data_IF_871561115632
#
_entry.id   IF_871561115632
#
_cell.length_a   1.000
_cell.length_b   1.000
_cell.length_c   1.000
_cell.angle_alpha   90.00
_cell.angle_beta   90.00
_cell.angle_gamma   90.00
#
_symmetry.space_group_name_H-M   'P 1'
#
loop_
_entity.id
_entity.type
_entity.pdbx_description
1 polymer ?
#
# COMPACT_ATOMS: atom_id res chain seq x y z
N UNK A 1 15.71 -0.92 -10.50
CA UNK A 1 15.25 -1.26 -9.24
C UNK A 1 15.95 -2.50 -9.06
N UNK A 2 16.67 -2.94 -8.50
CA UNK A 2 17.05 -4.63 -8.60
C UNK A 2 16.24 -5.24 -7.70
N UNK A 3 15.84 -6.68 -8.47
CA UNK A 3 14.60 -7.48 -7.81
C UNK A 3 13.50 -7.36 -8.20
N UNK A 4 12.86 -6.21 -9.06
CA UNK A 4 11.44 -6.49 -9.76
C UNK A 4 11.08 -7.11 -10.80
N UNK A 5 10.07 -8.20 -10.93
CA UNK A 5 10.08 -8.80 -11.85
C UNK A 5 8.75 -7.83 -12.41
N UNK A 6 9.00 -7.58 -13.91
CA UNK A 6 7.65 -7.54 -14.38
C UNK A 6 6.61 -8.43 -14.85
N UNK A 7 5.42 -8.46 -14.68
CA UNK A 7 4.18 -9.61 -14.47
C UNK A 7 3.39 -9.45 -16.27
N UNK A 8 3.39 -8.10 -16.64
CA UNK A 8 2.64 -7.65 -17.36
C UNK A 8 1.97 -6.77 -17.45
N UNK A 9 0.85 -5.75 -17.83
CA UNK A 9 0.33 -4.65 -17.68
C UNK A 9 -1.22 -5.14 -18.13
N UNK A 10 -2.06 -5.86 -16.91
CA UNK A 10 -3.70 -6.25 -17.24
C UNK A 10 -4.11 -5.04 -16.74
N UNK A 11 -5.43 -4.74 -17.73
CA UNK A 11 -6.27 -3.27 -17.31
C UNK A 11 -4.75 -2.02 -18.29
N UNK A 12 -4.04 -2.55 -18.83
CA UNK A 12 -2.97 -1.46 -19.04
C UNK A 12 -2.31 -0.65 -17.44
N UNK A 13 -2.04 -1.16 -16.24
CA UNK A 13 -1.57 -0.83 -15.79
C UNK A 13 0.06 -1.79 -15.18
N UNK A 14 0.64 -1.24 -15.50
CA UNK A 14 2.06 -2.26 -15.20
C UNK A 14 2.25 -2.67 -13.69
N UNK A 15 1.97 -4.39 -13.75
CA UNK A 15 2.44 -5.16 -12.52
C UNK A 15 3.66 -5.64 -12.30
N UNK A 16 4.30 -5.69 -10.86
CA UNK A 16 5.55 -5.95 -10.72
C UNK A 16 5.43 -6.45 -9.61
N UNK A 17 6.16 -7.51 -9.37
CA UNK A 17 6.84 -8.49 -8.21
C UNK A 17 8.12 -8.37 -8.08
N UNK A 18 8.09 -7.80 -6.71
CA UNK A 18 9.45 -7.89 -5.91
C UNK A 18 10.20 -9.24 -5.50
N UNK A 19 11.21 -9.46 -5.64
CA UNK A 19 11.59 -11.20 -5.28
C UNK A 19 11.50 -11.28 -4.01
N UNK A 20 11.56 -10.20 -2.97
CA UNK A 20 11.58 -10.74 -1.66
C UNK A 20 10.28 -11.33 -1.26
N UNK A 21 9.27 -11.06 -2.33
CA UNK A 21 7.78 -11.56 -1.89
C UNK A 21 7.70 -12.87 -1.95
N UNK A 22 8.90 -13.79 -2.64
CA UNK A 22 9.02 -14.96 -2.25
C UNK A 22 9.31 -15.64 -0.56
N UNK A 23 9.89 -14.67 0.17
CA UNK A 23 10.85 -14.77 1.27
C UNK A 23 9.29 -15.52 2.11
N UNK A 24 7.96 -14.17 2.13
CA UNK A 24 6.73 -14.43 2.73
C UNK A 24 6.35 -15.95 2.75
N UNK A 25 6.64 -16.96 1.26
CA UNK A 25 6.20 -18.29 0.85
C UNK A 25 7.17 -18.84 1.63
N UNK A 26 8.36 -18.42 2.27
CA UNK A 26 9.22 -19.66 2.90
C UNK A 26 9.21 -19.25 3.87
N UNK A 27 8.58 -18.13 4.99
CA UNK A 27 8.64 -17.64 6.62
C UNK A 27 6.97 -18.65 6.34
N UNK A 28 5.71 -18.48 5.77
CA UNK A 28 4.99 -19.47 5.54
C UNK A 28 4.70 -20.35 5.63
N UNK A 29 6.04 -21.19 4.66
CA UNK A 29 6.36 -22.79 4.81
C UNK A 29 6.97 -23.01 6.25
N UNK A 30 7.84 -22.55 6.64
CA UNK A 30 8.72 -22.78 8.20
C UNK A 30 7.63 -22.94 9.06
N UNK A 31 6.61 -21.66 9.66
CA UNK A 31 5.65 -21.64 10.13
C UNK A 31 4.79 -22.80 10.56
N UNK A 32 4.98 -23.67 9.64
CA UNK A 32 3.83 -24.44 9.64
C UNK A 32 4.62 -26.25 9.26
N UNK A 33 6.17 -25.95 9.11
CA UNK A 33 7.09 -26.85 8.58
C UNK A 33 6.89 -28.49 10.16
N UNK A 34 6.65 -27.61 11.19
CA UNK A 34 6.50 -28.89 12.93
C UNK A 34 5.14 -29.30 12.52
N UNK A 35 4.00 -29.00 11.27
CA UNK A 35 3.03 -29.29 12.12
C UNK A 35 2.21 -30.20 10.76
N UNK A 36 2.37 -30.16 9.37
CA UNK A 36 2.06 -31.20 8.79
C UNK A 36 2.70 -30.72 7.52
N UNK A 37 2.82 -31.67 6.58
CA UNK A 37 3.17 -31.41 5.05
C UNK A 37 1.52 -30.90 4.50
N UNK A 38 0.28 -30.93 4.61
CA UNK A 38 -0.79 -30.03 4.52
C UNK A 38 -0.79 -29.18 5.13
N UNK A 39 -0.25 -28.78 6.18
CA UNK A 39 -0.53 -27.12 6.87
C UNK A 39 0.43 -26.79 5.86
N UNK A 40 1.85 -27.04 5.59
CA UNK A 40 3.10 -26.20 4.69
C UNK A 40 2.11 -26.04 3.60
N UNK A 41 1.65 -26.74 2.72
CA UNK A 41 0.74 -26.69 1.45
C UNK A 41 -0.16 -25.58 1.34
N UNK A 42 -1.48 -25.65 2.75
CA UNK A 42 -2.11 -24.66 2.94
C UNK A 42 -1.74 -23.24 3.14
N UNK A 43 -0.73 -23.26 4.03
CA UNK A 43 -0.44 -21.53 4.18
C UNK A 43 0.26 -21.15 3.26
N UNK A 44 1.58 -21.77 2.04
CA UNK A 44 1.99 -21.44 1.09
C UNK A 44 1.07 -21.28 0.18
N UNK A 45 -0.28 -21.99 -0.05
CA UNK A 45 -0.72 -21.48 -1.01
C UNK A 45 -2.15 -20.20 -0.69
N UNK A 46 -2.07 -19.93 0.72
CA UNK A 46 -2.72 -18.88 0.98
C UNK A 46 -1.46 -17.79 0.65
N UNK A 47 -0.13 -17.58 1.32
CA UNK A 47 0.66 -16.88 1.65
C UNK A 47 1.18 -16.40 -0.02
N UNK A 48 0.46 -17.45 -1.06
CA UNK A 48 1.15 -17.17 -2.10
C UNK A 48 0.38 -16.81 -3.53
N UNK A 49 -0.43 -17.63 -3.97
CA UNK A 49 -1.39 -16.98 -4.75
C UNK A 49 -2.51 -16.53 -4.59
N UNK A 50 -2.94 -16.47 -3.55
CA UNK A 50 -3.99 -16.10 -3.28
C UNK A 50 -3.77 -14.78 -1.92
N UNK A 51 -2.82 -14.74 -1.45
CA UNK A 51 -2.76 -13.11 -0.61
C UNK A 51 -1.86 -12.35 -2.09
N UNK A 52 -1.37 -12.85 -3.40
CA UNK A 52 -1.10 -12.40 -4.66
C UNK A 52 -2.08 -11.74 -5.32
N UNK A 53 -3.41 -12.47 -5.66
CA UNK A 53 -4.17 -12.13 -5.93
C UNK A 53 -5.13 -10.88 -5.26
N UNK A 54 -5.45 -11.41 -3.63
CA UNK A 54 -6.43 -10.22 -2.75
C UNK A 54 -5.66 -8.99 -2.98
N UNK A 55 -4.05 -8.72 -2.70
CA UNK A 55 -3.58 -7.90 -3.03
C UNK A 55 -3.35 -7.09 -4.09
N UNK A 56 -2.98 -7.20 -5.09
CA UNK A 56 -3.34 -7.05 -6.51
C UNK A 56 -4.73 -6.56 -6.72
N UNK A 57 -5.90 -7.27 -6.36
CA UNK A 57 -7.52 -6.52 -6.70
C UNK A 57 -7.05 -5.35 -5.59
N UNK A 58 -6.99 -5.27 -4.66
CA UNK A 58 -6.91 -4.28 -3.63
C UNK A 58 -6.40 -3.08 -4.20
N UNK A 59 -5.15 -3.31 -4.72
CA UNK A 59 -4.13 -2.23 -5.82
C UNK A 59 -4.89 -1.75 -6.67
N UNK A 60 -5.22 -2.79 -7.72
CA UNK A 60 -6.20 -2.42 -9.05
C UNK A 60 -7.21 -1.32 -8.28
N UNK A 61 -8.12 -1.78 -7.07
CA UNK A 61 -9.49 -0.51 -6.92
C UNK A 61 -8.68 0.91 -6.26
N UNK A 62 -7.47 1.07 -6.25
CA UNK A 62 -6.83 2.30 -5.70
C UNK A 62 -6.65 3.15 -7.08
N UNK A 63 -6.04 1.61 -8.40
CA UNK A 63 -5.79 3.03 -9.64
C UNK A 63 -7.10 3.09 -10.18
N UNK A 64 -8.08 1.95 -10.58
CA UNK A 64 -9.14 2.52 -11.26
C UNK A 64 -9.91 3.71 -10.56
N UNK A 65 -10.20 3.38 -8.96
CA UNK A 65 -10.81 5.12 -8.57
C UNK A 65 -9.98 6.16 -9.08
N UNK A 66 -8.16 6.20 -8.70
CA UNK A 66 -7.70 7.05 -9.54
C UNK A 66 -7.92 7.59 -10.53
N UNK A 67 -7.92 6.25 -11.17
CA UNK A 67 -8.65 6.66 -13.10
C UNK A 67 -9.54 8.04 -12.58
N UNK A 68 -11.04 7.01 -12.48
CA UNK A 68 -12.26 7.86 -12.21
C UNK A 68 -11.64 9.14 -12.02
N UNK A 69 -11.11 9.65 -11.14
CA UNK A 69 -10.73 11.06 -10.56
C UNK A 69 -9.90 11.80 -11.42
N UNK A 70 -9.12 11.42 -12.57
CA UNK A 70 -8.37 12.17 -13.26
C UNK A 70 -6.86 12.16 -12.91
N UNK A 71 -6.61 11.16 -11.93
CA UNK A 71 -4.99 11.10 -11.28
C UNK A 71 -4.61 10.23 -12.21
N UNK A 72 -3.17 10.23 -12.42
CA UNK A 72 -2.24 9.25 -12.81
C UNK A 72 -2.18 8.06 -12.05
N UNK A 73 -1.60 7.03 -13.11
CA UNK A 73 -1.65 5.67 -12.23
C UNK A 73 -0.30 5.14 -13.49
N UNK A 74 0.70 5.12 -12.31
CA UNK A 74 1.77 4.49 -13.03
C UNK A 74 1.94 2.75 -13.25
N UNK A 75 2.53 2.29 -12.22
CA UNK A 75 2.12 1.13 -11.87
C UNK A 75 2.07 -0.03 -10.29
N UNK A 76 1.94 -1.13 -10.13
CA UNK A 76 1.66 -1.56 -9.01
C UNK A 76 3.02 -2.60 -8.83
N UNK A 77 3.46 -2.21 -7.39
CA UNK A 77 4.29 -3.41 -6.43
C UNK A 77 3.73 -4.24 -5.71
N UNK A 78 3.83 -5.87 -6.27
CA UNK A 78 4.11 -6.37 -4.35
C UNK A 78 4.60 -6.80 -3.95
N UNK A 79 4.51 -6.72 -2.92
CA UNK A 79 5.86 -7.41 -2.04
C UNK A 79 5.77 -7.49 -0.26
N UNK A 80 6.67 -8.37 0.25
CA UNK A 80 6.49 -9.12 1.35
C UNK A 80 5.31 -8.15 2.41
N UNK A 81 5.51 -7.11 2.27
CA UNK A 81 4.07 -6.55 3.58
C UNK A 81 3.12 -5.92 2.73
N UNK A 82 3.05 -6.22 1.50
CA UNK A 82 1.60 -5.82 1.02
C UNK A 82 1.62 -5.37 -0.96
N UNK A 83 1.00 -4.38 -1.17
CA UNK A 83 1.15 -3.94 -2.41
C UNK A 83 1.79 -2.21 -2.08
N UNK A 84 1.95 -1.80 -3.35
CA UNK A 84 2.23 -0.52 -3.20
C UNK A 84 1.41 0.23 -4.90
N UNK A 85 0.59 1.02 -4.82
CA UNK A 85 0.30 1.67 -5.92
C UNK A 85 0.56 2.60 -5.96
N UNK A 86 1.41 2.89 -7.14
CA UNK A 86 2.02 4.08 -7.59
C UNK A 86 1.31 5.44 -8.44
N UNK A 87 0.25 6.08 -7.67
CA UNK A 87 -0.36 6.89 -8.34
C UNK A 87 0.00 7.89 -7.74
N UNK A 88 -0.66 9.10 -8.93
CA UNK A 88 -0.83 10.40 -8.62
C UNK A 88 -2.11 10.82 -7.11
N UNK A 89 -1.69 11.99 -7.05
CA UNK A 89 -2.22 12.27 -5.68
C UNK A 89 -3.91 13.23 -6.47
N UNK A 90 -5.28 13.15 -6.58
CA UNK A 90 -5.44 14.50 -6.80
C UNK A 90 -6.00 15.87 -7.02
N UNK A 91 -6.74 16.72 -7.01
CA UNK A 91 -6.69 18.04 -6.81
C UNK A 91 -7.42 18.25 -5.20
N UNK A 92 -7.79 17.08 -5.01
CA UNK A 92 -9.01 17.81 -3.39
C UNK A 92 -9.19 16.05 -2.61
N UNK A 93 -8.67 16.28 -1.02
CA UNK A 93 -8.98 15.51 -0.15
C UNK A 93 -10.66 14.77 -0.53
N UNK A 94 -11.56 15.18 -0.96
CA UNK A 94 -12.56 14.31 -1.15
C UNK A 94 -12.50 13.28 -2.49
N UNK A 95 -11.50 13.57 -3.10
CA UNK A 95 -11.49 12.72 -4.40
C UNK A 95 -10.70 11.59 -3.77
N UNK A 96 -8.98 11.79 -3.24
CA UNK A 96 -8.00 11.43 -2.46
C UNK A 96 -8.49 10.17 -1.42
N UNK A 97 -10.08 10.60 -0.63
CA UNK A 97 -10.57 9.68 -0.32
C UNK A 97 -11.44 8.62 -0.36
N UNK A 98 -12.26 9.00 -1.51
CA UNK A 98 -12.72 8.17 -2.53
C UNK A 98 -11.55 7.13 -3.21
N UNK A 99 -10.47 7.47 -3.24
CA UNK A 99 -9.41 6.66 -3.99
C UNK A 99 -8.81 5.76 -2.94
N UNK A 100 -8.87 6.20 -1.93
CA UNK A 100 -8.29 5.39 -0.40
C UNK A 100 -9.20 4.35 -0.28
N UNK A 101 -10.54 4.53 0.07
CA UNK A 101 -11.50 3.78 0.12
C UNK A 101 -11.71 2.83 -0.51
N UNK A 102 -11.75 2.99 -2.14
CA UNK A 102 -12.04 2.12 -3.15
C UNK A 102 -11.08 0.92 -3.25
N UNK A 103 -9.75 0.79 -2.73
CA UNK A 103 -8.63 -0.01 -2.45
C UNK A 103 -9.22 -1.40 -1.23
N UNK A 104 -9.33 -0.57 -0.20
CA UNK A 104 -10.74 -1.70 0.83
C UNK A 104 -11.58 -2.58 0.38
N UNK A 105 -12.02 -1.49 -0.28
CA UNK A 105 -13.86 -1.68 -1.21
C UNK A 105 -13.43 -3.22 -2.30
N UNK A 106 -12.58 -3.00 -2.10
CA UNK A 106 -12.04 -4.82 -3.34
C UNK A 106 -12.40 -5.74 -2.86
N UNK A 107 -12.21 -5.38 -1.59
CA UNK A 107 -12.64 -7.25 -0.27
C UNK A 107 -13.88 -7.54 -0.75
N UNK A 108 -15.02 -6.97 -0.84
CA UNK A 108 -16.30 -7.27 -1.04
C UNK A 108 -16.51 -8.05 -1.97
N UNK A 109 -16.22 -7.69 -3.07
CA UNK A 109 -16.43 -8.74 -4.62
C UNK A 109 -15.52 -9.69 -4.22
N UNK A 110 -14.27 -10.02 -3.54
CA UNK A 110 -13.54 -11.33 -3.46
C UNK A 110 -14.81 -11.88 -2.57
N UNK A 111 -14.97 -11.18 -1.06
CA UNK A 111 -15.57 -12.22 -0.36
C UNK A 111 -16.87 -12.55 -0.40
N UNK A 112 -17.68 -12.23 -1.98
CA UNK A 112 -18.55 -12.64 -2.14
C UNK A 112 -18.24 -13.83 -3.09
N UNK A 113 -17.32 -13.89 -3.86
CA UNK A 113 -16.45 -14.80 -5.00
C UNK A 113 -16.33 -16.21 -4.09
N UNK A 114 -15.60 -15.97 -2.54
CA UNK A 114 -15.29 -16.96 -1.78
C UNK A 114 -16.65 -17.80 -0.80
N UNK A 115 -17.61 -16.98 -0.83
CA UNK A 115 -19.19 -17.37 0.19
C UNK A 115 -19.61 -17.88 -0.57
N UNK A 116 -19.99 -17.92 -1.98
CA UNK A 116 -20.53 -18.41 -3.24
C UNK A 116 -19.85 -19.83 -3.62
N UNK A 117 -18.57 -20.08 -3.55
CA UNK A 117 -17.22 -21.19 -3.69
C UNK A 117 -18.14 -22.04 -2.53
N UNK A 118 -17.81 -21.43 -1.26
CA UNK A 118 -18.21 -22.28 0.00
C UNK A 118 -19.46 -22.58 0.00
N UNK A 119 -20.40 -21.84 -0.09
CA UNK A 119 -21.92 -22.22 -0.40
C UNK A 119 -22.30 -23.70 -1.47
N UNK A 120 -21.28 -23.35 -2.62
CA UNK A 120 -21.83 -24.61 -3.73
C UNK A 120 -20.69 -25.96 -3.07
N UNK A 121 -20.00 -25.36 -2.31
CA UNK A 121 -19.16 -26.80 -2.12
C UNK A 121 -19.91 -27.37 -0.82
N UNK A 122 -20.54 -26.47 0.10
CA UNK A 122 -21.16 -26.94 1.68
C UNK A 122 -22.51 -28.21 0.63
N UNK A 123 -23.26 -27.64 -0.19
CA UNK A 123 -24.05 -28.40 -0.58
C UNK A 123 -23.35 -30.07 -1.44
N UNK A 124 -22.30 -29.56 -2.04
CA UNK A 124 -21.76 -31.14 -2.75
C UNK A 124 -21.05 -31.68 -1.71
N UNK A 125 -20.26 -31.40 -0.22
CA UNK A 125 -19.61 -31.94 0.80
C UNK A 125 -20.64 -32.41 2.13
N UNK A 126 -21.93 -32.42 2.15
CA UNK A 126 -22.37 -32.36 3.35
C UNK A 126 -22.11 -31.81 4.73
N UNK A 127 -21.15 -30.70 3.99
CA UNK A 127 -20.58 -29.87 5.74
C UNK A 127 -21.99 -28.91 6.16
N UNK A 128 -21.87 -28.83 7.18
CA UNK A 128 -23.20 -28.64 8.34
C UNK A 128 -22.48 -27.13 7.59
N UNK A 129 -23.61 -26.55 7.57
CA UNK A 129 -23.71 -24.80 7.36
C UNK A 129 -22.65 -24.11 8.29
N UNK A 130 -23.40 -24.15 9.49
CA UNK A 130 -23.19 -24.08 10.36
C UNK A 130 -21.72 -24.29 11.07
N UNK A 131 -21.22 -24.62 10.41
CA UNK A 131 -19.65 -24.86 10.57
C UNK A 131 -18.58 -24.45 9.31
N UNK A 132 -19.33 -23.39 8.71
CA UNK A 132 -18.31 -23.54 7.27
C UNK A 132 -17.73 -21.74 7.79
N UNK A 133 -17.53 -21.10 9.14
CA UNK A 133 -16.72 -20.17 9.43
C UNK A 133 -15.36 -20.92 10.49
N UNK A 134 -15.83 -22.13 10.61
CA UNK A 134 -14.50 -22.60 11.60
C UNK A 134 -13.95 -23.12 10.02
N UNK A 135 -12.17 -23.55 10.55
CA UNK A 135 -10.98 -23.95 10.06
C UNK A 135 -11.75 -25.58 9.82
N UNK A 136 -11.44 -25.93 8.24
CA UNK A 136 -12.05 -27.31 8.34
C UNK A 136 -10.67 -27.71 8.66
N UNK A 137 -10.71 -29.42 8.70
CA UNK A 137 -9.57 -30.58 8.68
C UNK A 137 -9.19 -29.98 7.30
N UNK A 138 -7.75 -29.46 7.43
CA UNK A 138 -6.78 -29.13 6.04
C UNK A 138 -6.20 -30.73 5.22
N UNK A 139 -6.55 -31.84 5.94
CA UNK A 139 -6.37 -33.47 5.52
C UNK A 139 -7.17 -33.65 4.93
N UNK A 140 -8.22 -33.51 5.38
CA UNK A 140 -9.70 -33.91 4.79
C UNK A 140 -10.70 -32.92 4.23
N UNK A 141 -10.22 -31.71 3.83
CA UNK A 141 -10.93 -30.43 3.08
C UNK A 141 -9.93 -29.50 3.15
N UNK A 142 -8.78 -29.79 2.36
CA UNK A 142 -7.66 -28.72 1.99
C UNK A 142 -8.29 -27.55 1.49
N UNK A 143 -9.11 -28.09 0.21
CA UNK A 143 -9.41 -26.81 -0.92
C UNK A 143 -10.61 -26.09 0.04
N UNK A 144 -11.39 -26.36 0.90
CA UNK A 144 -12.75 -26.02 1.95
C UNK A 144 -11.87 -25.00 2.73
N UNK A 145 -10.37 -25.30 3.38
CA UNK A 145 -9.68 -24.46 3.99
C UNK A 145 -9.35 -23.91 3.67
N UNK A 146 -8.82 -23.70 2.29
CA UNK A 146 -8.40 -22.55 1.67
C UNK A 146 -8.97 -21.45 1.54
N UNK A 147 -10.50 -21.91 0.96
CA UNK A 147 -11.47 -20.89 0.69
C UNK A 147 -11.69 -20.28 2.16
N UNK A 148 -12.21 -20.91 2.97
CA UNK A 148 -12.38 -20.67 4.43
C UNK A 148 -11.62 -19.50 4.94
N UNK A 149 -10.18 -19.67 4.80
CA UNK A 149 -8.86 -18.83 5.00
C UNK A 149 -8.87 -17.48 3.90
N UNK A 150 -9.35 -17.65 2.73
CA UNK A 150 -9.35 -17.09 1.49
C UNK A 150 -10.43 -15.82 2.11
N UNK A 151 -11.23 -15.93 2.37
CA UNK A 151 -12.33 -15.41 3.23
C UNK A 151 -12.01 -14.91 4.32
N UNK A 152 -11.54 -15.32 5.64
CA UNK A 152 -10.75 -14.81 6.29
C UNK A 152 -9.83 -13.57 6.16
N UNK A 153 -8.95 -13.42 5.16
CA UNK A 153 -8.04 -13.33 4.62
C UNK A 153 -8.49 -11.80 3.97
N UNK A 154 -9.42 -11.48 3.38
CA UNK A 154 -9.97 -10.65 2.55
C UNK A 154 -10.89 -9.85 4.30
N UNK A 155 -11.61 -10.35 4.97
CA UNK A 155 -11.84 -9.70 6.20
C UNK A 155 -10.59 -9.02 6.79
N UNK A 156 -9.54 -10.00 7.16
CA UNK A 156 -8.89 -9.18 7.90
C UNK A 156 -7.96 -7.55 7.01
N UNK A 157 -7.73 -8.10 5.77
CA UNK A 157 -7.25 -6.83 4.93
C UNK A 157 -7.81 -6.00 4.75
N UNK A 158 -9.09 -6.13 4.64
CA UNK A 158 -10.40 -4.98 4.45
C UNK A 158 -10.58 -4.41 6.13
N UNK A 159 -10.59 -5.02 7.11
CA UNK A 159 -10.80 -4.57 8.39
C UNK A 159 -9.17 -3.41 8.74
N UNK A 160 -8.24 -4.26 8.50
CA UNK A 160 -6.60 -3.71 8.86
C UNK A 160 -6.87 -2.58 7.92
N UNK A 161 -6.50 -2.38 7.31
CA UNK A 161 -6.62 -1.59 5.88
C UNK A 161 -7.67 -0.24 5.87
N UNK A 162 -9.11 -0.31 6.22
CA UNK A 162 -10.26 0.64 6.41
C UNK A 162 -10.04 0.76 7.66
N UNK A 163 -10.09 0.58 8.86
CA UNK A 163 -10.42 0.79 10.09
C UNK A 163 -9.36 1.22 11.18
N UNK A 164 -7.82 0.81 10.37
CA UNK A 164 -6.52 1.17 11.36
C UNK A 164 -6.12 2.46 11.02
N UNK A 165 -6.55 3.82 11.84
CA UNK A 165 -6.09 4.83 11.05
C UNK A 165 -4.63 4.85 11.20
N UNK A 166 -4.02 4.90 10.86
CA UNK A 166 -2.23 4.71 10.89
C UNK A 166 -1.94 4.89 9.56
N UNK A 167 -1.08 5.50 9.28
CA UNK A 167 0.46 5.88 8.44
C UNK A 167 1.02 4.56 8.12
N UNK A 168 1.56 4.00 7.37
CA UNK A 168 0.87 4.30 5.65
C UNK A 168 -0.11 3.57 5.00
N UNK A 169 -0.86 3.00 6.27
CA UNK A 169 -2.26 2.30 5.81
C UNK A 169 -3.13 3.19 5.35
N UNK A 170 -3.78 2.58 4.31
CA UNK A 170 -5.25 3.59 3.86
C UNK A 170 -6.21 4.20 4.95
N UNK A 171 -6.54 3.71 5.56
CA UNK A 171 -7.00 4.20 6.98
C UNK A 171 -6.22 5.28 7.57
N UNK A 172 -4.90 5.67 7.46
CA UNK A 172 -4.64 6.65 7.75
C UNK A 172 -4.60 7.75 6.64
N UNK A 173 -4.42 7.05 5.86
CA UNK A 173 -5.29 8.27 4.40
C UNK A 173 -6.30 8.54 4.76
N UNK A 174 -7.69 7.47 4.92
CA UNK A 174 -8.97 8.16 4.69
C UNK A 174 -8.70 8.97 5.92
N UNK A 175 -8.28 8.88 7.04
CA UNK A 175 -8.32 9.56 8.42
C UNK A 175 -7.81 11.16 7.86
N UNK A 176 -6.39 11.68 7.64
CA UNK A 176 -6.32 12.64 6.76
C UNK A 176 -7.11 13.68 5.92
N UNK A 177 -7.63 12.34 5.15
CA UNK A 177 -8.45 13.26 4.31
C UNK A 177 -9.73 13.24 4.90
N UNK A 178 -10.37 12.82 5.94
CA UNK A 178 -11.69 13.87 6.84
C UNK A 178 -10.97 14.70 7.79
N UNK A 179 -10.22 14.72 8.01
CA UNK A 179 -9.37 15.66 8.80
C UNK A 179 -9.45 16.87 8.18
N UNK A 180 -9.11 16.92 6.83
CA UNK A 180 -8.85 18.26 6.02
C UNK A 180 -10.35 18.63 5.08
N UNK A 181 -11.21 17.62 4.87
CA UNK A 181 -12.97 17.85 4.32
C UNK A 181 -13.19 18.26 5.76
N UNK A 182 -13.00 18.29 7.10
CA UNK A 182 -13.07 19.44 8.26
C UNK A 182 -12.78 20.02 8.43
N UNK A 183 -11.85 20.64 7.70
CA UNK A 183 -11.13 22.09 7.62
C UNK A 183 -10.11 22.16 9.12
N UNK A 184 -9.88 20.83 8.86
CA UNK A 184 -8.35 20.89 10.53
C UNK A 184 -6.87 21.39 9.45
N UNK A 185 -5.97 22.42 9.96
CA UNK A 185 -5.13 22.24 9.44
C UNK A 185 -4.13 21.45 9.31
N UNK A 186 -3.17 21.92 8.06
CA UNK A 186 -2.22 20.65 7.37
C UNK A 186 -1.01 19.86 8.62
N UNK A 187 -1.23 20.63 9.41
CA UNK A 187 0.14 20.42 10.99
C UNK A 187 -0.42 19.75 11.25
N UNK A 188 -1.84 20.41 12.20
CA UNK A 188 -2.43 19.46 13.21
C UNK A 188 -2.68 18.07 12.97
N UNK A 189 -3.38 18.19 11.41
CA UNK A 189 -3.68 16.76 10.78
C UNK A 189 -2.64 15.76 10.50
N UNK A 190 -1.60 16.19 10.31
CA UNK A 190 -0.58 15.26 10.31
C UNK A 190 0.20 14.84 11.88
N UNK A 191 0.38 15.34 12.82
CA UNK A 191 0.08 15.39 14.19
C UNK A 191 -0.11 14.46 14.60
N UNK A 192 -1.63 14.26 14.48
CA UNK A 192 -2.83 13.23 14.86
C UNK A 192 -2.43 11.79 14.01
N UNK A 193 -2.09 12.21 12.60
CA UNK A 193 -1.29 11.04 12.31
C UNK A 193 -0.26 10.41 12.26
N UNK A 194 0.67 11.02 12.73
CA UNK A 194 1.67 10.40 13.42
C UNK A 194 1.79 9.62 14.26
N UNK A 195 1.09 10.49 15.65
CA UNK A 195 0.96 9.79 16.99
C UNK A 195 -0.37 8.35 16.68
N UNK A 196 -1.31 8.46 15.62
CA UNK A 196 -1.39 7.38 15.78
C UNK A 196 -0.74 5.98 14.95
N UNK A 197 -0.29 6.46 14.20
CA UNK A 197 0.35 5.69 13.59
C UNK A 197 1.67 4.79 14.28
N UNK A 198 2.51 5.61 15.06
CA UNK A 198 3.06 5.04 16.46
C UNK A 198 3.13 4.05 17.22
N UNK A 199 1.40 4.88 17.61
CA UNK A 199 0.62 3.72 18.51
C UNK A 199 0.37 2.35 18.34
N UNK A 200 -0.09 2.86 16.69
CA UNK A 200 -0.08 1.38 16.17
C UNK A 200 1.33 0.25 15.92
N UNK A 201 2.24 1.16 15.49
CA UNK A 201 3.40 0.25 15.07
C UNK A 201 3.94 -0.77 16.35
N UNK A 202 4.04 0.54 16.98
CA UNK A 202 4.85 -0.15 18.95
C UNK A 202 3.62 -1.35 18.98
N UNK A 203 2.31 -1.29 19.37
CA UNK A 203 1.38 -2.13 19.06
C UNK A 203 1.59 -3.52 18.32
N UNK A 204 1.68 -3.58 17.18
CA UNK A 204 2.14 -4.16 15.94
C UNK A 204 3.53 -5.50 16.51
N UNK A 205 4.28 -4.31 16.39
CA UNK A 205 6.03 -4.66 16.65
C UNK A 205 5.93 -5.80 18.44
N UNK A 206 5.09 -5.14 19.21
CA UNK A 206 5.17 -5.82 20.74
C UNK A 206 4.32 -7.30 20.41
N UNK A 207 2.97 -7.02 19.54
CA UNK A 207 2.24 -8.50 19.25
C UNK A 207 2.66 -9.26 18.30
N UNK A 208 3.91 -8.53 17.75
CA UNK A 208 4.60 -9.26 16.42
C UNK A 208 5.92 -10.47 17.33
N UNK A 209 6.08 -9.87 18.66
CA UNK A 209 7.40 -10.52 19.35
C UNK A 209 6.27 -11.39 20.27
N UNK A 210 5.29 -11.50 20.71
CA UNK A 210 4.31 -12.06 21.48
C UNK A 210 4.09 -13.31 20.83
N UNK A 211 3.76 -13.22 19.37
CA UNK A 211 3.25 -14.18 18.41
C UNK A 211 4.44 -14.77 17.87
N UNK A 212 5.83 -14.58 18.28
CA UNK A 212 7.16 -14.88 16.64
C UNK A 212 6.82 -14.58 15.51
N UNK A 213 5.72 -13.66 15.23
CA UNK A 213 5.13 -13.63 13.66
C UNK A 213 6.31 -12.11 13.10
N UNK A 214 7.33 -12.72 12.29
CA UNK A 214 8.41 -11.72 12.19
C UNK A 214 7.84 -10.90 10.65
N UNK A 215 6.75 -11.48 10.21
CA UNK A 215 6.60 -10.15 9.49
C UNK A 215 5.45 -8.94 9.99
N UNK A 216 5.02 -9.62 11.24
CA UNK A 216 4.32 -8.28 11.16
C UNK A 216 5.62 -7.75 11.85
N UNK A 217 6.28 -8.44 12.83
CA UNK A 217 7.16 -7.00 13.36
C UNK A 217 7.84 -6.63 12.10
N UNK A 218 7.88 -6.48 11.22
CA UNK A 218 8.73 -6.17 10.11
C UNK A 218 7.49 -4.93 9.25
N UNK A 219 6.42 -5.33 9.62
CA UNK A 219 4.62 -4.41 9.39
C UNK A 219 5.13 -3.29 10.02
N UNK A 220 5.30 -3.43 11.82
CA UNK A 220 5.39 -2.48 12.57
C UNK A 220 6.97 -1.37 12.39
N UNK A 221 8.17 -2.46 11.98
CA UNK A 221 9.08 -1.46 11.92
C UNK A 221 9.23 -0.66 10.69
N UNK A 222 8.90 -0.60 9.32
CA UNK A 222 8.28 -0.34 8.16
C UNK A 222 7.39 0.61 8.67
N UNK A 223 6.25 0.34 9.51
CA UNK A 223 5.18 1.60 9.79
C UNK A 223 6.24 2.71 10.45
N UNK A 224 6.87 2.63 11.30
CA UNK A 224 7.77 3.46 12.21
C UNK A 224 8.86 4.44 11.14
N UNK A 225 9.47 3.46 10.40
CA UNK A 225 10.32 3.68 9.35
C UNK A 225 9.28 5.38 8.54
N UNK A 226 8.30 4.57 7.57
CA UNK A 226 7.44 5.27 7.01
C UNK A 226 6.78 7.16 8.00
N UNK A 227 6.51 6.26 8.76
CA UNK A 227 6.22 7.84 9.77
C UNK A 227 7.05 8.58 10.37
N UNK A 228 8.42 8.20 10.50
CA UNK A 228 9.50 8.80 10.90
C UNK A 228 9.99 9.93 9.50
N UNK A 229 9.87 9.67 8.14
CA UNK A 229 9.87 10.46 7.62
C UNK A 229 8.57 11.72 7.66
N UNK A 230 7.94 11.39 7.71
CA UNK A 230 6.71 12.33 8.10
C UNK A 230 6.63 13.53 9.00
N UNK A 231 7.44 13.11 10.02
CA UNK A 231 8.12 13.54 11.47
C UNK A 231 8.93 14.53 11.10
N UNK A 232 10.13 14.29 10.10
CA UNK A 232 11.02 14.87 9.75
C UNK A 232 10.13 16.34 8.62
N UNK A 233 9.24 15.58 7.31
CA UNK A 233 8.55 16.69 6.96
C UNK A 233 7.95 17.84 7.81
N UNK A 234 7.56 17.18 8.95
CA UNK A 234 6.95 18.59 10.04
C UNK A 234 7.97 19.38 10.75
N UNK A 235 8.99 18.68 10.97
CA UNK A 235 9.65 19.33 11.64
C UNK A 235 10.80 20.35 10.96
N UNK A 236 11.14 19.82 9.44
CA UNK A 236 11.70 20.93 8.84
C UNK A 236 10.80 22.00 8.17
N UNK A 237 9.07 21.96 8.20
CA UNK A 237 8.24 22.74 7.43
C UNK A 237 7.92 22.41 6.16
N UNK A 238 8.62 21.26 5.42
CA UNK A 238 8.06 20.83 4.25
C UNK A 238 7.03 20.01 4.14
N UNK A 239 5.84 19.81 5.06
CA UNK A 239 4.68 19.01 5.09
C UNK A 239 4.08 19.22 3.92
N UNK A 240 3.81 20.33 3.43
CA UNK A 240 3.00 20.69 2.13
C UNK A 240 3.44 19.72 0.97
N UNK A 241 4.99 19.54 1.13
CA UNK A 241 5.69 18.76 -0.05
C UNK A 241 5.23 17.41 0.05
N UNK A 242 5.40 16.74 1.10
CA UNK A 242 4.93 15.22 1.75
C UNK A 242 3.71 14.92 0.59
N UNK A 243 3.77 13.94 -0.20
CA UNK A 243 2.38 13.30 -1.17
C UNK A 243 0.94 13.43 -0.53
N UNK A 244 1.17 13.06 0.78
CA UNK A 244 -0.50 12.57 1.61
C UNK A 244 -0.98 14.42 1.88
N UNK A 245 -0.12 15.27 2.13
CA UNK A 245 -0.49 16.80 1.92
C UNK A 245 -0.23 17.73 0.94
N UNK A 246 0.28 17.21 -0.52
CA UNK A 246 -0.30 17.71 -1.46
C UNK A 246 -1.63 17.98 -1.85
N UNK A 247 -1.76 19.39 -2.11
CA UNK A 247 -2.89 19.92 -2.42
C UNK A 247 -3.15 21.10 -3.52
N UNK A 248 -3.39 21.35 -4.87
CA UNK A 248 -3.65 22.61 -5.22
C UNK A 248 -3.88 23.56 -4.58
N UNK A 249 -4.33 24.19 -3.33
CA UNK A 249 -4.40 25.66 -2.83
C UNK A 249 -4.42 25.33 -1.72
N UNK A 250 -3.32 24.23 -1.28
CA UNK A 250 -3.12 24.37 0.69
C UNK A 250 -2.29 25.79 0.92
N UNK A 251 -1.85 26.30 -0.21
CA UNK A 251 -1.24 27.47 -0.44
C UNK A 251 -1.79 28.58 -0.41
N UNK A 252 -2.11 29.42 1.49
CA UNK A 252 -2.50 30.51 1.03
C UNK A 252 -1.38 31.26 0.90
N UNK A 253 -0.22 31.48 0.59
CA UNK A 253 0.82 32.27 0.21
C UNK A 253 1.19 32.33 -1.28
N UNK A 254 1.34 32.91 -1.92
CA UNK A 254 1.61 32.94 -3.35
C UNK A 254 3.06 33.25 -3.14
N UNK A 255 3.48 31.52 -3.60
CA UNK A 255 5.22 31.36 -4.01
C UNK A 255 5.36 32.54 -5.59
N UNK A 256 5.72 33.60 -5.64
CA UNK A 256 6.69 34.56 -6.34
C UNK A 256 7.56 33.59 -7.03
N UNK A 257 6.86 33.67 -7.93
CA UNK A 257 7.69 32.77 -9.36
C UNK A 257 9.22 33.53 -9.88
N UNK A 258 10.52 33.24 -9.70
CA UNK A 258 11.30 33.59 -10.23
C UNK A 258 12.28 32.06 -10.33
N UNK A 259 12.58 32.37 -11.58
CA UNK A 259 14.08 31.01 -11.92
C UNK A 259 15.20 31.42 -11.42
N UNK A 260 16.11 30.43 -10.65
CA UNK A 260 17.33 30.84 -10.20
C UNK A 260 18.03 30.94 -11.54
N UNK A 261 18.59 32.45 -11.49
CA UNK A 261 19.39 33.21 -12.64
C UNK A 261 20.72 31.91 -12.89
N UNK A 262 21.12 31.50 -13.87
CA UNK A 262 22.47 30.61 -14.56
C UNK A 262 23.06 31.85 -14.30
N UNK A 263 24.29 31.73 -13.60
CA UNK A 263 25.48 32.12 -13.40
C UNK A 263 26.23 31.57 -14.70
N UNK A 264 26.66 32.11 -15.73
CA UNK A 264 27.50 31.86 -16.96
C UNK A 264 28.84 32.50 -16.11
N UNK A 265 30.08 32.04 -16.44
CA UNK A 265 31.32 32.27 -16.29
C UNK A 265 31.77 33.43 -16.93
N UNK A 266 32.05 34.56 -16.74
CA UNK A 266 32.28 35.50 -17.66
C UNK A 266 33.90 34.62 -18.12
N UNK A 267 34.06 34.79 -19.05
CA UNK A 267 35.22 34.59 -19.96
C UNK A 267 35.72 35.77 -20.31
N UNK A 268 36.92 36.41 -19.79
CA UNK A 268 36.89 38.00 -20.39
C UNK A 268 38.18 37.43 -21.67
N UNK A 269 37.66 37.95 -22.70
CA UNK A 269 38.45 38.02 -23.39
C UNK A 269 39.61 39.05 -23.52
N UNK A 270 41.18 39.25 -23.76
CA UNK A 270 41.50 40.33 -24.22
C UNK A 270 41.77 40.89 -24.99
N UNK A 271 41.96 42.20 -25.37
CA UNK A 271 41.53 42.89 -26.78
C UNK A 271 43.05 42.62 -27.41
N UNK A 272 42.95 42.18 -28.65
CA UNK A 272 44.52 43.15 -29.59
C UNK A 272 43.85 43.69 -30.99
N UNK A 273 44.46 44.72 -31.48
CA UNK A 273 43.40 45.56 -32.86
C UNK A 273 44.22 44.90 -34.37
N UNK A 274 43.24 45.58 -35.36
CA UNK A 274 43.40 44.67 -36.87
C UNK A 274 44.43 45.21 -37.09
N UNK A 275 44.50 44.13 -38.28
CA UNK A 275 45.37 44.39 -39.73
C UNK A 275 44.59 43.52 -40.86
N UNK A 276 44.17 44.69 -42.17
CA UNK A 276 44.65 45.08 -43.01
C UNK A 276 44.25 43.46 -44.30
N UNK A 277 43.70 43.54 -44.55
CA UNK A 277 43.41 43.27 -46.17
C UNK A 277 44.59 42.43 -46.93
N UNK A 278 43.23 41.17 -47.73
CA UNK A 278 43.51 41.09 -49.03
C UNK A 278 44.38 40.12 -49.36
N UNK A 279 43.59 39.28 -50.74
CA UNK A 279 43.48 38.19 -51.48
C UNK A 279 42.94 36.81 -51.22
#
# INVERSE_FOLDING_TARGET
MWGEIPLGKPFGIELRLHVLFFVTLVLAAISQAWVSAYAVAWAVVLAGPVLLVTIYLHELGHCLASKMVGADVHYILLWPLGGLAFVGHSSSPGRDLFVAVMGPLMHLPQLAVWVAILALSAHVVHYPWHSSLHLPDIRSHFWLAVCVGAAWLNISLMIFNLLLPAYPLDGGRILVDLLLLCRVPVKPAAVVTVALAICVAVLLIVWGFVETAILTIAVGAWMLYTTWELVMCIKNGTIEAHPMFCYEGATSQPRSAAPPRSVAPEVMLPAHQPRSAAV
#
